data_IF_322186168929
#
_entry.id   IF_322186168929
#
_cell.length_a   1.000
_cell.length_b   1.000
_cell.length_c   1.000
_cell.angle_alpha   90.00
_cell.angle_beta   90.00
_cell.angle_gamma   90.00
#
_symmetry.space_group_name_H-M   'P 1'
#
loop_
_entity.id
_entity.type
_entity.pdbx_description
1 polymer ?
#
# COMPACT_ATOMS: atom_id res chain seq x y z
N UNK A 1 13.47 6.85 -17.09
CA UNK A 1 13.63 7.31 -15.80
C UNK A 1 14.43 6.35 -14.70
N UNK A 2 15.03 7.06 -14.31
CA UNK A 2 16.23 6.17 -13.34
C UNK A 2 15.38 5.25 -12.35
N UNK A 3 15.87 3.99 -11.90
CA UNK A 3 15.58 3.58 -10.66
C UNK A 3 16.69 3.15 -9.73
N UNK A 4 16.72 4.33 -8.38
CA UNK A 4 18.03 3.95 -7.96
C UNK A 4 17.41 3.34 -6.32
N UNK A 5 18.35 2.56 -5.74
CA UNK A 5 18.60 1.99 -4.26
C UNK A 5 18.07 3.01 -2.92
N UNK A 6 17.25 3.21 -2.33
CA UNK A 6 16.85 4.00 -1.41
C UNK A 6 18.05 4.18 -0.51
N UNK A 7 18.37 2.94 0.30
CA UNK A 7 19.54 2.64 0.99
C UNK A 7 20.75 3.16 0.41
N UNK A 8 21.65 3.09 -0.38
CA UNK A 8 23.09 3.66 -1.01
C UNK A 8 23.11 4.44 -2.57
N UNK A 9 22.22 4.37 -2.61
CA UNK A 9 22.01 5.32 -4.39
C UNK A 9 22.45 4.68 -5.47
N UNK A 10 22.80 3.59 -5.61
CA UNK A 10 22.88 2.06 -6.79
C UNK A 10 21.69 2.26 -7.53
N UNK A 11 22.34 2.41 -8.68
CA UNK A 11 21.12 2.29 -10.05
C UNK A 11 20.33 0.93 -10.20
N UNK A 12 19.99 0.65 -10.42
CA UNK A 12 18.99 -0.39 -10.78
C UNK A 12 19.21 -1.11 -11.98
N UNK A 13 20.01 -2.42 -12.22
CA UNK A 13 20.18 -2.76 -13.30
C UNK A 13 19.41 -3.43 -14.08
N UNK A 14 18.21 -2.84 -15.12
CA UNK A 14 17.13 -4.45 -15.41
C UNK A 14 16.24 -4.15 -14.32
N UNK A 15 15.69 -5.89 -13.97
CA UNK A 15 14.62 -5.83 -12.91
C UNK A 15 14.50 -6.86 -11.74
N UNK A 16 16.23 -6.19 -11.50
CA UNK A 16 16.43 -6.76 -9.80
C UNK A 16 14.99 -6.56 -8.98
N UNK A 17 15.06 -7.46 -8.48
CA UNK A 17 14.17 -7.19 -6.89
C UNK A 17 14.79 -6.52 -5.94
N UNK A 18 16.08 -6.67 -5.57
CA UNK A 18 16.92 -5.45 -4.44
C UNK A 18 18.29 -5.75 -4.91
N UNK A 19 18.73 -4.39 -4.56
CA UNK A 19 20.24 -4.08 -4.67
C UNK A 19 21.53 -4.61 -4.64
N UNK A 20 22.37 -5.24 -5.48
CA UNK A 20 23.24 -6.45 -5.45
C UNK A 20 24.32 -5.58 -4.47
N UNK A 21 24.20 -4.87 -3.98
CA UNK A 21 25.42 -3.59 -3.16
C UNK A 21 25.11 -3.87 -1.27
N UNK A 22 23.97 -4.00 -1.52
CA UNK A 22 23.42 -3.25 0.36
C UNK A 22 21.89 -4.82 0.26
N UNK A 23 21.37 -5.33 -0.35
CA UNK A 23 20.46 -5.72 -0.23
C UNK A 23 18.71 -4.80 -0.30
N UNK A 24 18.93 -3.59 -0.47
CA UNK A 24 18.01 -2.24 -0.40
C UNK A 24 17.28 -2.40 -1.25
N UNK A 25 15.82 -1.95 -0.69
CA UNK A 25 14.57 -1.33 -1.78
C UNK A 25 15.28 -0.54 -2.98
N UNK A 26 14.33 -0.84 -4.10
CA UNK A 26 14.69 0.76 -5.45
C UNK A 26 13.53 1.02 -5.48
N UNK A 27 13.87 2.45 -5.89
CA UNK A 27 12.43 3.56 -5.77
C UNK A 27 12.46 3.98 -7.46
N UNK A 28 11.73 4.40 -8.04
CA UNK A 28 11.54 5.26 -8.93
C UNK A 28 12.52 6.55 -8.87
N UNK A 29 13.56 7.45 -9.29
CA UNK A 29 13.69 8.63 -8.90
C UNK A 29 12.73 9.61 -9.92
N UNK A 30 12.53 10.69 -9.07
CA UNK A 30 11.46 11.88 -9.05
C UNK A 30 11.56 13.28 -8.84
N UNK A 31 13.09 13.37 -8.68
CA UNK A 31 13.62 14.12 -7.85
C UNK A 31 13.86 15.69 -8.69
N UNK A 32 14.33 15.01 -10.21
CA UNK A 32 13.42 16.35 -10.88
C UNK A 32 12.36 16.27 -11.67
N UNK A 33 11.28 15.44 -11.75
CA UNK A 33 10.56 15.27 -12.28
C UNK A 33 9.24 16.78 -12.32
N UNK A 34 8.61 17.42 -13.16
CA UNK A 34 7.82 18.27 -12.89
C UNK A 34 6.91 17.71 -12.48
N UNK A 35 5.89 18.50 -12.04
CA UNK A 35 4.51 18.35 -11.40
C UNK A 35 3.81 18.39 -12.13
N UNK A 36 2.67 17.68 -12.92
CA UNK A 36 1.75 18.12 -13.55
C UNK A 36 0.36 17.75 -12.50
N UNK A 37 -0.81 18.68 -13.03
CA UNK A 37 -2.38 18.46 -12.64
C UNK A 37 -2.82 17.26 -13.32
N UNK A 38 -2.38 16.57 -14.14
CA UNK A 38 -2.80 15.65 -15.08
C UNK A 38 -2.13 14.59 -14.51
N UNK A 39 -2.65 13.95 -13.63
CA UNK A 39 -2.23 13.10 -12.84
C UNK A 39 -1.37 11.68 -13.51
N UNK A 40 -2.11 11.16 -14.48
CA UNK A 40 -0.84 10.37 -15.57
C UNK A 40 0.61 11.08 -15.64
N UNK A 41 0.20 11.78 -16.18
CA UNK A 41 1.55 12.60 -16.76
C UNK A 41 3.06 12.62 -15.59
N UNK A 42 2.59 12.69 -14.34
CA UNK A 42 3.62 12.39 -12.97
C UNK A 42 3.86 10.94 -13.10
N UNK A 43 4.00 9.76 -14.14
CA UNK A 43 4.20 8.97 -14.47
C UNK A 43 4.92 8.65 -15.54
N UNK A 44 5.67 9.08 -16.50
CA UNK A 44 6.27 9.16 -17.72
C UNK A 44 6.70 8.07 -18.17
N UNK A 45 7.23 7.44 -17.26
CA UNK A 45 8.19 5.76 -17.99
C UNK A 45 6.73 5.06 -18.34
N UNK A 46 5.26 5.17 -17.91
CA UNK A 46 4.47 4.44 -17.91
C UNK A 46 3.95 4.93 -19.61
N UNK A 47 3.93 4.09 -20.96
CA UNK A 47 3.61 4.51 -22.08
C UNK A 47 2.54 4.14 -22.39
N UNK A 48 1.83 2.64 -21.92
CA UNK A 48 0.49 2.20 -22.18
C UNK A 48 0.09 2.21 -20.97
N UNK A 49 -1.45 2.13 -20.71
CA UNK A 49 -2.12 2.36 -19.17
C UNK A 49 -2.45 0.99 -19.60
N UNK A 50 -2.71 0.15 -18.62
CA UNK A 50 -3.44 -1.11 -18.46
C UNK A 50 -4.47 -0.72 -17.47
N UNK A 51 -5.34 -0.04 -17.76
CA UNK A 51 -6.59 0.43 -16.69
C UNK A 51 -7.88 0.10 -16.65
N UNK A 52 -7.95 -0.95 -15.40
CA UNK A 52 -9.63 -0.94 -15.17
C UNK A 52 -10.15 -0.01 -14.35
N UNK A 53 -9.91 1.70 -14.37
CA UNK A 53 -10.74 2.56 -13.56
C UNK A 53 -10.75 2.71 -12.27
N UNK A 54 -9.06 2.72 -12.39
CA UNK A 54 -8.86 2.95 -10.87
C UNK A 54 -8.46 4.56 -10.70
N UNK A 55 -7.69 4.90 -9.36
CA UNK A 55 -7.76 6.38 -9.43
C UNK A 55 -9.19 7.21 -8.96
N UNK A 56 -9.36 8.78 -9.00
CA UNK A 56 -10.12 9.16 -8.59
C UNK A 56 -11.54 8.68 -7.44
N UNK A 57 -11.14 8.30 -6.53
CA UNK A 57 -11.74 7.99 -5.44
C UNK A 57 -12.46 8.63 -4.56
N UNK A 58 -13.87 8.19 -4.38
CA UNK A 58 -14.43 10.10 -3.63
C UNK A 58 -13.76 9.90 -2.16
N UNK A 59 -13.56 11.17 -1.89
CA UNK A 59 -13.40 12.02 -0.75
C UNK A 59 -14.53 12.63 0.30
N UNK A 60 -14.87 11.94 1.34
CA UNK A 60 -16.33 12.14 2.35
C UNK A 60 -15.70 13.25 3.18
N UNK A 61 -16.34 14.56 3.22
CA UNK A 61 -15.96 15.26 4.52
C UNK A 61 -16.96 15.03 5.87
N UNK A 62 -16.64 14.77 6.80
CA UNK A 62 -16.92 14.88 8.35
C UNK A 62 -16.20 15.85 9.30
N UNK A 63 -16.70 17.22 9.48
CA UNK A 63 -16.47 18.08 10.05
C UNK A 63 -14.84 18.83 9.88
N UNK A 64 -13.73 18.13 10.31
CA UNK A 64 -12.33 18.25 10.20
C UNK A 64 -11.97 17.07 9.65
N UNK A 65 -12.51 16.06 9.42
CA UNK A 65 -12.30 14.64 9.20
C UNK A 65 -12.85 14.42 7.81
N UNK A 66 -12.05 14.13 7.10
CA UNK A 66 -12.33 13.11 5.48
C UNK A 66 -11.51 11.79 5.10
N UNK A 67 -12.59 11.16 4.85
CA UNK A 67 -12.63 10.14 4.20
C UNK A 67 -12.05 9.63 3.35
N UNK A 68 -11.11 9.43 2.97
CA UNK A 68 -10.30 8.78 1.37
C UNK A 68 -11.11 7.67 0.98
N UNK A 69 -11.73 6.99 -0.24
CA UNK A 69 -12.96 5.94 0.12
C UNK A 69 -11.85 4.88 -0.94
N UNK A 70 -10.71 4.57 -0.96
CA UNK A 70 -9.86 4.08 -1.72
C UNK A 70 -10.47 2.20 -1.39
N UNK A 71 -11.18 1.89 -1.01
CA UNK A 71 -11.82 0.91 -0.92
C UNK A 71 -12.62 0.60 -2.26
N UNK A 72 -13.12 1.92 -3.22
CA UNK A 72 -13.71 1.88 -3.93
C UNK A 72 -13.04 1.79 -5.14
N UNK A 73 -11.49 1.22 -5.36
CA UNK A 73 -11.10 1.17 -6.83
C UNK A 73 -11.36 -0.27 -7.25
N UNK A 74 -11.11 -1.29 -8.40
CA UNK A 74 -12.15 -1.68 -9.15
C UNK A 74 -11.96 -3.16 -8.49
N UNK A 75 -10.61 -3.44 -7.67
CA UNK A 75 -10.59 -4.74 -6.82
C UNK A 75 -10.97 -4.80 -5.61
N UNK A 76 -11.65 -3.51 -5.13
CA UNK A 76 -12.03 -3.52 -3.88
C UNK A 76 -10.72 -2.75 -2.67
N UNK A 77 -10.02 -2.86 -3.32
CA UNK A 77 -8.74 -1.69 -2.41
C UNK A 77 -7.53 -0.59 -3.04
N UNK A 78 -7.01 -0.08 -2.30
CA UNK A 78 -5.97 0.60 -3.12
C UNK A 78 -4.82 -0.08 -3.34
N UNK A 79 -4.69 -1.03 -3.73
CA UNK A 79 -3.97 -1.77 -4.20
C UNK A 79 -3.55 -1.73 -5.74
N UNK A 80 -4.65 -1.52 -5.95
CA UNK A 80 -4.90 -0.94 -7.74
C UNK A 80 -4.13 0.36 -7.99
N UNK A 81 -4.02 1.05 -7.26
CA UNK A 81 -2.64 1.96 -7.34
C UNK A 81 -1.39 1.58 -7.55
N UNK A 82 -0.78 0.81 -7.34
CA UNK A 82 0.17 0.40 -7.36
C UNK A 82 0.31 -0.66 -8.78
N UNK A 83 -1.02 -1.99 -8.69
CA UNK A 83 -0.69 -2.73 -9.87
C UNK A 83 -1.02 -2.22 -11.25
N UNK A 84 -1.77 -1.06 -11.68
CA UNK A 84 -1.80 -0.28 -12.51
C UNK A 84 -0.49 0.15 -12.83
N UNK A 85 0.42 0.80 -12.39
CA UNK A 85 1.42 1.10 -12.96
C UNK A 85 2.58 0.02 -13.16
N UNK A 86 2.86 -0.90 -11.84
CA UNK A 86 3.58 -2.27 -11.72
C UNK A 86 3.26 -3.20 -13.66
N UNK A 87 2.03 -3.40 -13.44
CA UNK A 87 1.23 -4.41 -14.57
C UNK A 87 1.82 -3.68 -16.13
N UNK A 88 1.42 -2.28 -15.83
CA UNK A 88 1.73 -1.50 -17.09
C UNK A 88 3.14 -1.25 -17.75
N UNK A 89 3.98 -1.33 -16.87
CA UNK A 89 5.42 -1.30 -16.70
C UNK A 89 5.63 -2.39 -17.03
N UNK A 90 5.22 -3.83 -16.62
CA UNK A 90 6.04 -5.06 -16.88
C UNK A 90 5.33 -5.71 -18.16
N UNK A 91 4.16 -4.89 -18.48
CA UNK A 91 3.84 -5.34 -19.87
C UNK A 91 4.52 -4.44 -21.24
N UNK A 92 5.14 -2.98 -20.99
CA UNK A 92 6.14 -2.76 -22.07
C UNK A 92 7.52 -3.24 -21.92
N UNK A 93 7.66 -4.14 -20.75
CA UNK A 93 9.39 -4.60 -20.67
C UNK A 93 8.87 -6.32 -21.43
N UNK A 94 7.90 -6.16 -22.27
CA UNK A 94 7.44 -7.41 -22.78
C UNK A 94 7.07 -8.73 -22.08
N UNK A 95 7.48 -8.47 -20.45
CA UNK A 95 6.68 -9.90 -19.58
C UNK A 95 5.53 -10.20 -19.68
N UNK A 96 4.94 -11.65 -19.87
CA UNK A 96 3.91 -12.15 -20.21
C UNK A 96 3.43 -13.34 -18.88
N UNK A 97 4.51 -13.05 -18.04
CA UNK A 97 4.29 -14.40 -17.08
C UNK A 97 4.95 -14.07 -15.76
N UNK A 98 3.86 -13.92 -14.72
CA UNK A 98 4.08 -12.98 -13.42
C UNK A 98 3.32 -14.39 -12.04
N UNK A 99 4.41 -14.08 -11.00
CA UNK A 99 4.06 -14.46 -10.04
C UNK A 99 4.23 -13.28 -8.51
N UNK A 100 2.84 -13.87 -7.63
CA UNK A 100 2.82 -12.89 -6.40
C UNK A 100 2.87 -13.77 -5.46
N UNK A 101 2.92 -13.21 -3.85
CA UNK A 101 2.59 -14.31 -2.92
C UNK A 101 1.69 -13.76 -1.88
N UNK A 102 0.78 -13.26 -2.07
CA UNK A 102 -0.42 -12.63 -1.32
C UNK A 102 -1.74 -13.19 -1.59
N UNK A 103 -2.18 -13.94 -0.80
CA UNK A 103 -3.74 -14.43 -0.74
C UNK A 103 -4.83 -13.30 -0.46
N UNK A 104 -4.56 -12.34 -0.43
CA UNK A 104 -5.27 -11.00 0.19
C UNK A 104 -5.31 -9.84 -0.99
N UNK A 105 -5.24 -8.79 -0.48
CA UNK A 105 -5.74 -7.39 -1.70
C UNK A 105 -4.70 -7.38 -2.75
N UNK A 106 -3.23 -7.47 -2.28
CA UNK A 106 -2.40 -7.46 -3.55
C UNK A 106 -2.19 -8.37 -4.53
N UNK A 107 -2.85 -9.84 -3.86
CA UNK A 107 -2.88 -11.08 -4.51
C UNK A 107 -4.03 -10.57 -5.79
N UNK A 108 -5.33 -9.98 -5.33
CA UNK A 108 -6.80 -9.75 -6.01
C UNK A 108 -6.02 -8.93 -7.00
N UNK A 109 -5.36 -7.96 -6.61
CA UNK A 109 -5.24 -6.50 -7.57
C UNK A 109 -4.03 -6.97 -8.78
N UNK A 110 -2.93 -7.75 -8.30
CA UNK A 110 -2.09 -8.32 -9.40
C UNK A 110 -2.57 -9.09 -10.56
N UNK A 111 -3.64 -10.20 -10.09
CA UNK A 111 -4.92 -11.16 -10.84
C UNK A 111 -5.25 -10.36 -11.72
N UNK A 112 -6.38 -9.45 -11.43
CA UNK A 112 -6.76 -8.59 -12.29
C UNK A 112 -6.45 -7.62 -12.98
N UNK A 113 -5.53 -6.91 -12.85
CA UNK A 113 -4.26 -6.50 -13.84
C UNK A 113 -3.67 -6.57 -14.43
N UNK A 114 -2.86 -7.99 -13.92
CA UNK A 114 -2.34 -9.48 -14.95
C UNK A 114 -3.25 -9.35 -16.17
N UNK A 115 -5.06 -10.43 -15.76
CA UNK A 115 -5.86 -10.70 -16.52
C UNK A 115 -5.85 -9.39 -17.62
N UNK A 116 -6.11 -8.26 -17.36
CA UNK A 116 -6.45 -7.24 -18.19
C UNK A 116 -5.08 -6.97 -18.93
N UNK A 117 -4.05 -7.16 -18.68
CA UNK A 117 -3.01 -7.47 -19.76
C UNK A 117 -2.42 -8.78 -20.39
N UNK A 118 -3.41 -9.49 -20.10
CA UNK A 118 -3.18 -11.18 -20.89
C UNK A 118 -1.70 -11.95 -20.51
N UNK A 119 -1.86 -11.41 -18.91
CA UNK A 119 -0.76 -12.51 -18.64
C UNK A 119 -1.28 -13.38 -18.30
N UNK A 120 -0.44 -14.48 -18.04
CA UNK A 120 -0.35 -15.49 -16.92
C UNK A 120 -0.07 -15.37 -15.60
N UNK A 121 -1.01 -15.44 -14.65
CA UNK A 121 -0.74 -15.15 -13.22
C UNK A 121 -0.56 -16.33 -12.15
N UNK A 122 0.60 -16.22 -11.40
CA UNK A 122 0.29 -17.58 -10.04
C UNK A 122 0.46 -16.67 -9.02
N UNK A 123 -0.85 -16.86 -8.58
CA UNK A 123 -0.99 -16.34 -6.95
C UNK A 123 -0.20 -17.55 -6.13
N UNK A 124 0.93 -17.14 -5.17
CA UNK A 124 1.20 -17.77 -4.41
C UNK A 124 0.74 -17.91 -2.84
N UNK A 125 0.19 -19.17 -2.64
CA UNK A 125 -0.38 -18.43 -1.28
C UNK A 125 -0.09 -19.75 0.40
N UNK A 126 -0.69 -19.27 1.34
CA UNK A 126 -0.25 -20.19 2.58
C UNK A 126 -1.58 -21.46 1.79
N UNK A 127 -1.18 -22.69 2.26
CA UNK A 127 -2.03 -23.58 2.35
C UNK A 127 -3.01 -23.73 2.63
N UNK A 128 -3.43 -22.93 3.89
CA UNK A 128 -4.33 -22.35 5.09
C UNK A 128 -5.33 -21.58 4.26
N UNK A 129 -4.71 -20.95 3.22
CA UNK A 129 -5.72 -19.57 2.60
C UNK A 129 -7.28 -19.95 2.28
N UNK A 130 -8.06 -19.39 2.65
CA UNK A 130 -9.57 -19.47 2.01
C UNK A 130 -9.86 -18.28 2.14
N UNK A 131 -11.62 -17.98 1.77
CA UNK A 131 -12.36 -16.93 2.08
C UNK A 131 -12.36 -15.89 0.34
N UNK A 132 -13.62 -14.81 0.80
CA UNK A 132 -13.49 -14.30 -0.69
C UNK A 132 -12.74 -13.67 -1.11
N UNK A 133 -11.28 -13.51 -0.44
CA UNK A 133 -9.93 -12.37 -1.21
C UNK A 133 -9.66 -13.79 -2.45
N UNK A 134 -9.63 -14.95 -1.82
CA UNK A 134 -9.05 -16.25 -2.50
C UNK A 134 -10.02 -16.48 -3.99
N UNK A 135 -11.50 -16.62 -3.52
CA UNK A 135 -12.05 -16.94 -4.67
C UNK A 135 -12.23 -15.61 -6.06
N UNK A 136 -11.92 -14.60 -5.00
CA UNK A 136 -11.65 -12.96 -6.25
C UNK A 136 -10.06 -13.28 -7.21
N UNK A 137 -9.58 -13.51 -6.46
CA UNK A 137 -8.20 -13.97 -7.19
C UNK A 137 -8.51 -15.22 -8.14
N UNK A 138 -8.65 -16.40 -7.91
CA UNK A 138 -9.39 -17.19 -8.86
C UNK A 138 -10.59 -16.92 -9.89
N UNK A 139 -11.10 -16.19 -9.66
CA UNK A 139 -12.20 -15.44 -10.59
C UNK A 139 -11.57 -14.85 -11.67
N UNK A 140 -10.56 -14.29 -11.54
CA UNK A 140 -9.83 -13.60 -12.51
C UNK A 140 -8.82 -14.02 -13.78
N UNK A 141 -9.16 -15.82 -13.06
CA UNK A 141 -8.13 -16.93 -13.58
C UNK A 141 -6.68 -16.91 -13.36
N UNK A 142 -6.20 -16.16 -12.54
CA UNK A 142 -4.93 -16.77 -12.00
C UNK A 142 -4.94 -17.95 -10.98
N UNK A 143 -3.82 -18.39 -11.71
CA UNK A 143 -3.55 -20.30 -11.10
C UNK A 143 -3.59 -19.81 -9.59
N UNK A 144 -3.41 -20.52 -8.90
CA UNK A 144 -3.46 -20.57 -7.46
C UNK A 144 -2.70 -21.64 -6.87
N UNK A 145 -1.56 -21.34 -6.28
CA UNK A 145 -0.16 -22.11 -5.54
C UNK A 145 -0.28 -22.73 -4.43
N UNK A 146 -0.54 -23.53 -3.77
CA UNK A 146 -0.82 -23.78 -2.07
C UNK A 146 0.48 -24.06 -1.86
N UNK A 147 1.06 -22.96 -0.33
CA UNK A 147 2.14 -23.81 -0.47
C UNK A 147 2.60 -24.11 1.59
N UNK A 148 2.69 -25.40 1.82
CA UNK A 148 2.83 -25.77 3.46
C UNK A 148 4.03 -24.53 3.31
N UNK A 149 3.99 -24.51 5.11
CA UNK A 149 5.08 -23.73 5.82
C UNK A 149 4.57 -21.90 6.22
N UNK A 150 5.86 -21.66 6.08
CA UNK A 150 5.65 -20.15 6.78
C UNK A 150 5.38 -19.23 6.01
N UNK A 151 4.88 -17.69 6.23
CA UNK A 151 4.79 -16.72 5.13
C UNK A 151 6.35 -16.22 4.37
N UNK A 152 6.90 -16.53 4.68
CA UNK A 152 8.42 -16.27 4.02
C UNK A 152 8.66 -17.50 2.75
N UNK A 153 8.22 -19.33 3.50
CA UNK A 153 8.16 -19.96 2.92
C UNK A 153 7.19 -19.76 1.01
N UNK A 154 6.04 -19.02 1.37
CA UNK A 154 5.17 -18.83 0.50
C UNK A 154 6.14 -17.63 -0.43
N UNK A 155 6.90 -16.54 0.26
CA UNK A 155 7.29 -15.87 -0.41
C UNK A 155 8.99 -16.11 -1.57
N UNK A 156 9.57 -16.81 -0.66
CA UNK A 156 10.47 -17.48 -1.60
C UNK A 156 9.54 -18.81 -2.57
N UNK A 157 8.62 -19.85 -2.32
CA UNK A 157 8.23 -19.44 -3.85
C UNK A 157 8.01 -19.52 -4.40
N UNK A 158 7.51 -17.69 -4.55
CA UNK A 158 6.86 -17.03 -5.97
C UNK A 158 8.05 -16.13 -6.10
N UNK A 159 9.22 -15.90 -5.66
CA UNK A 159 10.51 -15.23 -6.16
C UNK A 159 11.17 -16.24 -6.65
N UNK A 160 11.07 -17.50 -6.43
CA UNK A 160 11.94 -18.39 -7.31
C UNK A 160 10.82 -19.53 -8.14
N UNK A 161 9.80 -18.71 -8.93
CA UNK A 161 8.74 -19.28 -9.74
C UNK A 161 9.73 -18.86 -11.10
N UNK A 162 9.64 -19.58 -11.88
CA UNK A 162 9.88 -19.29 -13.33
C UNK A 162 9.50 -17.97 -13.80
N UNK A 163 7.90 -17.74 -14.01
CA UNK A 163 7.52 -16.47 -13.68
C UNK A 163 7.95 -15.40 -12.93
N UNK A 164 7.84 -13.90 -13.61
CA UNK A 164 8.44 -12.76 -12.99
C UNK A 164 7.84 -12.60 -11.71
N UNK A 165 8.39 -12.22 -10.69
CA UNK A 165 8.26 -11.79 -9.35
C UNK A 165 7.67 -10.28 -9.47
N UNK A 166 6.08 -10.31 -9.42
CA UNK A 166 5.73 -9.17 -9.72
C UNK A 166 5.58 -8.45 -7.69
N UNK A 167 6.24 -8.79 -7.21
CA UNK A 167 5.83 -8.63 -5.61
C UNK A 167 5.62 -6.91 -5.39
N UNK A 168 4.73 -6.86 -4.86
CA UNK A 168 3.54 -5.26 -4.46
C UNK A 168 4.65 -4.80 -3.62
N UNK A 169 5.48 -5.86 -2.60
CA UNK A 169 6.88 -4.94 -1.43
C UNK A 169 8.00 -4.46 -2.16
N UNK A 170 8.42 -4.95 -3.52
CA UNK A 170 9.71 -5.00 -3.69
C UNK A 170 10.06 -4.43 -5.08
N UNK A 171 9.22 -4.33 -5.90
CA UNK A 171 9.08 -3.49 -7.07
C UNK A 171 8.60 -2.33 -6.99
N UNK A 172 9.47 -1.52 -7.14
CA UNK A 172 9.41 -0.04 -6.96
C UNK A 172 8.39 0.48 -8.06
N UNK A 173 7.84 0.09 -9.02
CA UNK A 173 6.72 0.63 -9.88
C UNK A 173 5.39 0.50 -9.19
N UNK A 174 5.26 0.09 -7.94
CA UNK A 174 4.14 -0.80 -7.32
C UNK A 174 3.86 0.33 -6.22
N UNK A 175 4.98 1.05 -5.47
CA UNK A 175 5.22 1.92 -4.63
C UNK A 175 4.63 3.02 -5.57
N UNK A 176 5.47 3.23 -6.73
CA UNK A 176 5.44 4.80 -7.27
C UNK A 176 3.83 5.01 -7.49
N UNK A 177 3.22 3.68 -8.20
CA UNK A 177 1.65 4.18 -8.34
C UNK A 177 1.03 4.79 -7.47
N UNK A 178 1.12 4.40 -5.65
CA UNK A 178 0.49 4.88 -4.82
C UNK A 178 0.39 6.39 -4.26
N UNK A 179 1.68 7.03 -5.29
CA UNK A 179 2.17 8.53 -4.78
C UNK A 179 0.75 9.19 -5.80
N UNK A 180 -0.09 8.76 -6.56
CA UNK A 180 -1.49 8.90 -7.10
C UNK A 180 -2.36 9.26 -5.79
N UNK A 181 -2.13 8.44 -4.62
CA UNK A 181 -3.11 8.88 -3.64
C UNK A 181 -2.75 10.29 -3.10
N UNK A 182 -1.96 10.64 -3.00
CA UNK A 182 -1.34 12.25 -2.65
C UNK A 182 -1.75 12.95 -2.78
N UNK A 183 -1.66 12.81 -4.32
CA UNK A 183 -2.30 13.63 -5.54
C UNK A 183 -3.52 13.86 -5.30
N UNK A 184 -4.15 12.77 -5.71
CA UNK A 184 -5.56 12.83 -5.33
C UNK A 184 -6.46 13.93 -4.19
N UNK A 185 -5.81 13.40 -2.81
CA UNK A 185 -6.27 14.31 -1.44
C UNK A 185 -5.98 15.18 -1.89
N UNK A 186 -4.81 15.83 -2.19
CA UNK A 186 -4.25 17.15 -2.39
C UNK A 186 -5.46 17.85 -3.59
N UNK A 187 -5.60 17.78 -4.43
CA UNK A 187 -6.89 18.29 -5.49
C UNK A 187 -7.98 18.66 -4.86
N UNK A 188 -8.42 17.22 -4.38
CA UNK A 188 -9.87 17.19 -3.76
C UNK A 188 -9.70 18.48 -2.51
N UNK A 189 -8.57 18.66 -1.96
CA UNK A 189 -8.81 19.77 -0.79
C UNK A 189 -8.19 20.88 -1.73
N UNK A 190 -8.55 21.08 -2.90
CA UNK A 190 -8.04 22.28 -3.34
C UNK A 190 -6.74 22.63 -3.58
N UNK A 191 -6.29 21.87 -4.01
CA UNK A 191 -4.58 22.21 -3.88
C UNK A 191 -3.51 22.57 -2.48
N UNK A 192 -4.40 22.39 -1.65
CA UNK A 192 -3.62 22.43 -0.23
C UNK A 192 -3.38 20.84 0.95
N UNK A 193 -2.51 20.94 1.57
CA UNK A 193 -2.21 19.56 1.62
C UNK A 193 -3.27 19.96 3.47
N UNK A 194 -3.27 18.33 3.89
CA UNK A 194 -4.09 18.29 5.08
C UNK A 194 -3.20 18.35 6.38
N UNK A 195 -3.75 18.04 7.45
CA UNK A 195 -2.79 18.50 8.89
C UNK A 195 -2.39 17.32 8.90
N UNK A 196 -3.11 16.18 8.77
CA UNK A 196 -2.80 14.84 9.36
C UNK A 196 -2.94 13.95 8.28
N UNK A 197 -2.35 12.87 7.59
CA UNK A 197 -3.32 11.65 7.52
C UNK A 197 -3.01 10.55 7.96
N UNK A 198 -4.23 9.46 8.12
CA UNK A 198 -3.79 8.25 8.49
C UNK A 198 -3.59 7.24 7.74
N UNK A 199 -3.06 6.22 7.64
CA UNK A 199 -2.29 5.36 7.18
C UNK A 199 -2.32 3.80 7.90
N UNK A 200 -3.34 2.80 7.66
CA UNK A 200 -2.92 1.34 7.77
C UNK A 200 -1.70 1.24 7.18
N UNK A 201 -0.90 0.27 8.75
CA UNK A 201 1.05 0.33 7.92
C UNK A 201 1.00 -1.07 8.47
N UNK A 202 1.55 -1.91 7.58
CA UNK A 202 1.70 -3.11 7.59
C UNK A 202 3.34 -3.09 6.75
N UNK A 203 3.63 -3.89 5.57
CA UNK A 203 4.76 -3.74 4.66
C UNK A 203 5.11 -2.31 4.34
N UNK A 204 4.49 -1.76 4.28
CA UNK A 204 5.09 0.10 4.19
C UNK A 204 4.69 0.61 2.77
N UNK A 205 4.69 -0.09 1.84
CA UNK A 205 4.29 -0.15 0.48
C UNK A 205 3.01 1.34 0.54
N UNK A 206 2.28 1.70 1.61
CA UNK A 206 1.35 2.62 1.58
C UNK A 206 1.54 3.82 1.88
N UNK A 207 2.87 3.75 2.83
CA UNK A 207 3.07 4.88 3.54
C UNK A 207 3.94 5.39 2.95
N UNK A 208 5.62 4.70 2.14
CA UNK A 208 5.90 5.22 1.68
C UNK A 208 6.07 5.16 0.04
N UNK A 209 4.86 5.39 -0.60
CA UNK A 209 4.25 5.65 -2.20
C UNK A 209 3.27 7.33 -1.52
N UNK A 210 2.60 7.21 -0.19
CA UNK A 210 1.97 8.54 -0.10
C UNK A 210 2.94 9.45 0.26
N UNK A 211 3.86 9.47 1.02
CA UNK A 211 5.23 10.06 1.56
C UNK A 211 5.75 10.41 0.26
N UNK A 212 6.00 9.98 -0.13
CA UNK A 212 6.70 9.97 -2.02
C UNK A 212 5.85 11.21 -2.77
N UNK A 213 4.61 10.70 -2.70
CA UNK A 213 3.55 11.79 -3.97
C UNK A 213 3.16 13.09 -2.68
N UNK A 214 3.59 13.15 -1.48
CA UNK A 214 3.66 14.63 -1.01
C UNK A 214 5.21 15.52 -0.90
N UNK A 215 5.69 14.38 -0.98
CA UNK A 215 7.55 15.11 -0.76
C UNK A 215 7.28 15.45 -2.39
N UNK A 216 6.83 14.89 -3.17
CA UNK A 216 7.00 15.31 -4.55
C UNK A 216 6.44 16.70 -4.76
N UNK A 217 5.05 16.76 -4.58
CA UNK A 217 4.73 18.39 -4.78
C UNK A 217 4.91 19.12 -3.53
N UNK A 218 5.49 18.89 -2.23
CA UNK A 218 6.04 20.08 -1.83
C UNK A 218 7.27 20.54 -2.59
N UNK A 219 8.57 19.61 -2.96
CA UNK A 219 9.36 20.39 -3.75
C UNK A 219 9.41 20.49 -4.90
N UNK A 220 8.32 20.34 -5.41
CA UNK A 220 7.55 20.93 -6.78
C UNK A 220 7.03 22.63 -6.35
N UNK A 221 6.21 22.71 -5.22
CA UNK A 221 6.09 24.37 -4.84
C UNK A 221 4.68 23.79 -4.97
N UNK A 222 3.75 23.13 -5.26
CA UNK A 222 2.24 22.52 -4.98
C UNK A 222 1.38 22.82 -3.95
N UNK A 223 2.25 22.13 -3.00
CA UNK A 223 1.87 22.53 -1.57
C UNK A 223 2.99 22.73 -1.10
N UNK A 224 2.18 23.82 -0.04
CA UNK A 224 3.36 24.35 1.43
C UNK A 224 3.93 23.27 2.48
N UNK A 225 3.53 22.50 2.85
CA UNK A 225 4.08 21.12 3.83
C UNK A 225 3.86 20.07 3.22
N UNK A 226 4.64 18.87 3.73
CA UNK A 226 4.45 17.91 4.19
C UNK A 226 3.53 17.78 5.18
N UNK A 227 2.08 16.98 5.04
CA UNK A 227 1.19 16.54 6.16
C UNK A 227 1.99 15.65 7.32
N UNK A 228 1.29 15.62 8.01
CA UNK A 228 2.24 14.73 9.49
C UNK A 228 1.15 13.34 9.13
N UNK A 229 1.84 12.51 9.11
CA UNK A 229 2.00 10.99 8.56
C UNK A 229 1.68 10.31 9.86
N UNK A 230 0.42 9.90 10.23
CA UNK A 230 -0.04 9.07 11.64
C UNK A 230 0.00 7.28 10.81
N UNK A 231 0.82 6.84 11.19
CA UNK A 231 0.84 4.92 10.71
C UNK A 231 0.09 4.57 11.94
N UNK A 232 -0.49 3.76 11.45
CA UNK A 232 -1.41 2.93 11.88
C UNK A 232 -1.03 1.49 12.43
N UNK A 233 -0.63 0.80 13.64
CA UNK A 233 -0.55 -0.60 13.86
C UNK A 233 -1.91 -1.03 14.79
N UNK A 234 -1.29 -2.19 14.39
CA UNK A 234 -2.06 -2.83 15.96
C UNK A 234 -1.21 -3.24 16.82
N UNK A 235 -1.65 -3.51 18.10
CA UNK A 235 -0.92 -3.73 19.58
C UNK A 235 -0.24 -5.49 18.98
N UNK A 236 -1.30 -6.04 18.06
CA UNK A 236 0.32 -7.59 17.69
C UNK A 236 0.78 -7.37 16.74
N UNK A 237 0.92 -6.53 16.04
CA UNK A 237 1.96 -6.07 14.98
C UNK A 237 1.94 -4.54 14.65
N UNK A 238 3.08 -4.46 15.73
CA UNK A 238 3.42 -2.85 16.11
C UNK A 238 5.04 -2.76 15.63
N UNK A 239 5.57 -3.34 14.83
CA UNK A 239 6.96 -3.42 14.36
C UNK A 239 7.72 -1.77 14.15
N UNK A 240 6.94 -1.08 13.60
CA UNK A 240 7.17 0.19 13.03
C UNK A 240 7.33 1.07 14.40
N UNK A 241 5.63 1.42 15.43
CA UNK A 241 5.50 1.88 16.35
C UNK A 241 6.55 1.54 17.07
N UNK A 242 6.68 0.38 17.61
CA UNK A 242 7.62 -0.08 18.55
C UNK A 242 9.23 0.41 18.48
N UNK A 243 10.17 1.01 17.17
CA UNK A 243 11.03 1.58 16.77
C UNK A 243 10.71 2.61 17.18
N UNK A 244 9.85 3.01 16.46
CA UNK A 244 9.83 5.04 16.64
C UNK A 244 9.63 5.78 18.05
N UNK A 245 8.94 4.81 18.92
CA UNK A 245 8.48 4.81 20.66
C UNK A 245 9.57 4.37 21.32
N UNK A 246 10.02 3.38 20.92
CA UNK A 246 11.34 3.02 21.99
C UNK A 246 10.72 1.71 22.75
N UNK A 247 9.18 1.33 22.22
CA UNK A 247 8.81 0.14 23.11
C UNK A 247 9.35 -1.13 22.85
N UNK A 248 9.56 -2.01 23.59
CA UNK A 248 9.85 -3.13 23.84
C UNK A 248 8.81 -4.02 23.04
N UNK A 249 9.31 -4.92 21.84
CA UNK A 249 7.91 -5.77 21.03
C UNK A 249 8.51 -7.33 20.90
N UNK A 250 7.96 -7.70 21.00
CA UNK A 250 8.60 -8.84 20.82
C UNK A 250 6.98 -9.80 19.57
N UNK A 251 6.96 -10.15 18.20
CA UNK A 251 6.23 -10.66 17.35
C UNK A 251 5.58 -11.83 17.88
N UNK A 252 4.37 -11.81 17.56
CA UNK A 252 3.39 -13.34 18.26
C UNK A 252 4.07 -13.84 17.39
N UNK A 253 4.18 -15.32 17.77
CA UNK A 253 4.40 -16.71 16.92
C UNK A 253 3.11 -16.51 16.23
N UNK A 254 2.14 -16.26 16.87
CA UNK A 254 0.98 -16.20 15.34
C UNK A 254 -0.04 -14.95 15.62
N UNK A 255 -0.02 -14.60 14.44
CA UNK A 255 -1.19 -13.15 14.45
C UNK A 255 -2.33 -13.59 14.32
N UNK A 256 -3.29 -13.15 15.28
CA UNK A 256 -4.50 -13.65 15.62
C UNK A 256 -5.40 -12.42 15.24
N UNK A 257 -4.97 -11.62 15.15
CA UNK A 257 -5.58 -9.80 14.68
C UNK A 257 -6.55 -9.99 13.56
N UNK A 258 -7.45 -9.36 13.74
CA UNK A 258 -9.07 -9.02 13.03
C UNK A 258 -8.49 -8.16 12.00
N UNK A 259 -7.57 -7.68 11.93
CA UNK A 259 -7.17 -6.79 10.61
C UNK A 259 -6.15 -7.18 10.05
N UNK A 260 -6.49 -8.26 9.42
CA UNK A 260 -5.72 -9.66 8.59
C UNK A 260 -4.95 -8.74 7.28
N UNK A 261 -4.85 -7.61 7.09
CA UNK A 261 -3.60 -6.99 6.28
C UNK A 261 -2.24 -6.54 6.86
N UNK A 262 -3.13 -6.14 8.46
CA UNK A 262 -1.90 -5.71 9.27
C UNK A 262 -0.92 -6.76 9.89
N UNK A 263 -0.04 -7.74 9.48
CA UNK A 263 0.08 -9.07 9.71
C UNK A 263 1.71 -8.86 9.53
N UNK A 264 2.02 -7.94 8.64
CA UNK A 264 3.80 -7.73 8.93
C UNK A 264 4.34 -7.63 10.03
N UNK A 265 4.90 -8.80 10.69
CA UNK A 265 5.81 -8.92 11.87
C UNK A 265 7.53 -8.07 11.83
N UNK A 266 8.07 -8.47 10.36
CA UNK A 266 9.29 -8.18 10.31
C UNK A 266 9.27 -7.38 8.44
N UNK A 267 8.76 -6.31 8.45
CA UNK A 267 8.79 -6.00 6.98
C UNK A 267 9.67 -5.41 6.32
N UNK A 268 9.68 -5.00 5.16
CA UNK A 268 11.61 -5.25 4.40
C UNK A 268 11.33 -3.80 4.62
N UNK A 269 10.25 -2.84 4.47
CA UNK A 269 10.75 -1.22 4.49
C UNK A 269 10.73 -0.83 5.86
N UNK A 270 10.77 -1.59 6.79
CA UNK A 270 11.03 -0.77 8.15
C UNK A 270 12.15 0.09 8.30
N UNK A 271 13.19 0.06 8.01
CA UNK A 271 14.02 0.88 7.63
C UNK A 271 13.39 2.48 7.37
N UNK A 272 13.53 2.76 6.27
CA UNK A 272 12.43 3.45 5.68
C UNK A 272 11.17 3.98 6.48
N UNK A 273 10.57 3.31 6.91
CA UNK A 273 9.29 4.16 7.33
C UNK A 273 9.89 4.57 8.93
N UNK A 274 10.66 4.05 9.89
CA UNK A 274 11.01 4.36 10.97
C UNK A 274 11.50 5.79 10.56
N UNK A 275 12.98 6.25 9.09
CA UNK A 275 13.25 7.49 9.19
C UNK A 275 11.87 8.42 8.30
N UNK A 276 11.16 7.45 7.88
CA UNK A 276 10.09 8.98 7.42
C UNK A 276 9.14 9.35 8.46
N UNK A 277 8.71 8.21 9.62
CA UNK A 277 7.70 8.60 10.63
C UNK A 277 8.67 9.47 11.44
N UNK A 278 10.13 9.19 12.11
CA UNK A 278 10.59 9.88 13.05
C UNK A 278 10.50 11.32 12.39
N UNK A 279 10.12 11.72 11.18
CA UNK A 279 11.38 13.32 10.37
C UNK A 279 9.72 14.01 10.38
N UNK A 280 8.35 13.33 9.99
CA UNK A 280 7.04 13.62 9.49
C UNK A 280 6.10 13.64 9.81
N UNK A 281 6.15 12.52 11.16
CA UNK A 281 4.82 11.17 11.56
C UNK A 281 4.94 11.38 12.98
N UNK A 282 4.05 9.95 13.46
CA UNK A 282 4.15 9.62 14.58
C UNK A 282 3.36 8.52 14.24
N UNK A 283 3.35 7.93 15.14
CA UNK A 283 2.80 6.08 15.04
C UNK A 283 1.66 5.96 16.37
N UNK A 284 0.71 5.39 15.89
CA UNK A 284 -0.58 4.59 16.80
C UNK A 284 -1.06 3.65 16.71
N UNK A 285 -1.28 2.71 18.06
CA UNK A 285 -1.36 1.41 18.11
C UNK A 285 -2.88 1.68 18.75
N UNK A 286 -3.34 0.36 17.99
CA UNK A 286 -4.58 0.17 18.03
C UNK A 286 -5.10 -0.98 18.73
N UNK A 287 -5.72 -1.61 19.47
CA UNK A 287 -6.17 -2.72 19.95
C UNK A 287 -7.08 -3.49 19.39
N UNK A 288 -8.34 -4.74 19.56
CA UNK A 288 -9.16 -5.55 18.81
C UNK A 288 -10.32 -4.71 19.22
N UNK A 289 -10.77 -4.35 20.42
CA UNK A 289 -11.84 -3.30 20.80
C UNK A 289 -12.02 -2.38 19.85
N UNK A 290 -10.94 -1.42 19.93
CA UNK A 290 -10.57 -0.03 19.26
C UNK A 290 -11.39 -0.58 18.06
N UNK A 291 -10.42 -1.80 17.02
CA UNK A 291 -10.41 -1.90 15.56
C UNK A 291 -11.93 -2.62 15.73
N UNK A 292 -12.60 -3.18 16.52
CA UNK A 292 -13.91 -3.43 16.03
C UNK A 292 -15.11 -2.14 16.47
N UNK A 293 -14.73 -1.39 17.61
CA UNK A 293 -15.88 -0.45 17.67
C UNK A 293 -15.18 0.77 16.39
N UNK A 294 -14.16 0.97 16.25
CA UNK A 294 -14.06 1.72 14.53
C UNK A 294 -14.69 1.26 13.83
N UNK A 295 -14.90 0.33 13.43
CA UNK A 295 -15.40 -0.68 12.49
C UNK A 295 -17.31 -0.33 11.80
N UNK A 296 -17.73 -0.57 13.63
CA UNK A 296 -19.19 -0.73 13.41
C UNK A 296 -19.63 0.61 13.26
N UNK A 297 -18.69 1.83 13.81
CA UNK A 297 -18.90 3.39 13.43
C UNK A 297 -19.45 3.97 12.16
N UNK A 298 -17.74 3.12 11.38
CA UNK A 298 -17.48 3.31 10.20
C UNK A 298 -19.48 2.58 9.24
N UNK A 299 -19.25 1.19 9.89
CA UNK A 299 -20.66 0.55 9.02
C UNK A 299 -21.96 1.20 9.22
N UNK A 300 -21.91 2.22 10.40
CA UNK A 300 -23.25 2.98 10.93
C UNK A 300 -23.36 4.23 9.80
N UNK A 301 -22.32 4.51 9.28
CA UNK A 301 -22.25 5.42 8.57
C UNK A 301 -22.84 5.43 7.18
N UNK A 302 -22.58 4.07 7.20
CA UNK A 302 -22.63 3.50 5.35
C UNK A 302 -21.61 3.11 5.09
N UNK A 303 -20.13 3.16 5.69
CA UNK A 303 -18.80 2.91 4.77
C UNK A 303 -18.58 1.68 5.70
N UNK A 304 -18.92 0.43 4.66
CA UNK A 304 -18.64 -0.81 5.23
C UNK A 304 -16.90 -0.94 4.56
N UNK A 305 -16.08 -0.96 5.85
CA UNK A 305 -14.68 -1.34 4.96
C UNK A 305 -14.34 -2.93 5.91
N UNK A 306 -12.73 -3.15 5.30
CA UNK A 306 -12.02 -3.90 5.78
C UNK A 306 -11.86 -3.60 7.91
N UNK A 307 -11.61 -4.69 8.32
CA UNK A 307 -10.88 -4.25 9.82
C UNK A 307 -9.76 -3.61 9.83
N UNK A 308 -9.05 -3.80 9.03
CA UNK A 308 -7.85 -3.03 8.67
C UNK A 308 -7.73 -1.95 8.44
N UNK A 309 -8.86 -1.53 7.44
CA UNK A 309 -9.60 0.12 7.33
C UNK A 309 -9.93 0.89 8.45
N UNK A 310 -10.44 0.07 8.66
CA UNK A 310 -11.24 0.76 10.17
C UNK A 310 -9.93 1.10 11.37
N UNK A 311 -8.61 0.89 11.36
CA UNK A 311 -7.83 1.28 12.04
C UNK A 311 -7.66 2.61 12.46
N UNK A 312 -7.28 3.17 11.20
CA UNK A 312 -7.21 4.99 10.77
C UNK A 312 -8.77 5.64 11.92
N UNK A 313 -9.40 5.21 11.59
CA UNK A 313 -10.70 5.60 12.29
C UNK A 313 -10.67 5.42 13.79
N UNK A 314 -10.11 4.31 14.37
CA UNK A 314 -9.60 3.92 16.35
C UNK A 314 -8.87 4.65 16.15
N UNK A 315 -7.84 4.98 15.38
CA UNK A 315 -6.41 5.73 16.06
C UNK A 315 -7.05 7.40 16.13
N UNK A 316 -8.03 7.97 15.43
CA UNK A 316 -8.31 9.22 15.74
C UNK A 316 -8.44 9.76 17.09
N UNK A 317 -9.46 9.50 17.87
CA UNK A 317 -9.29 9.48 19.17
C UNK A 317 -8.61 9.37 19.91
N UNK A 318 -7.09 9.06 19.73
CA UNK A 318 -5.94 9.20 20.18
C UNK A 318 -4.96 10.04 19.90
N UNK A 319 -5.36 11.23 18.82
CA UNK A 319 -5.08 13.17 18.08
C UNK A 319 -5.75 13.37 18.49
N UNK A 320 -5.63 15.13 19.26
CA UNK A 320 -5.93 16.32 19.02
C UNK A 320 -7.34 16.45 17.62
N UNK A 321 -8.02 16.52 18.04
CA UNK A 321 -9.71 16.90 16.69
C UNK A 321 -9.82 18.24 16.18
N UNK A 322 -8.78 18.94 16.39
CA UNK A 322 -9.11 20.56 16.00
C UNK A 322 -8.17 20.45 14.57
N UNK A 323 -7.48 19.09 14.67
CA UNK A 323 -6.35 19.68 12.97
C UNK A 323 -7.39 18.69 11.51
N UNK A 324 -7.48 19.59 10.45
CA UNK A 324 -7.81 18.96 9.27
C UNK A 324 -6.94 17.55 8.87
N UNK A 325 -7.79 16.65 9.06
CA UNK A 325 -7.62 14.88 8.88
C UNK A 325 -8.00 14.21 7.91
N UNK A 326 -7.21 13.63 7.38
CA UNK A 326 -7.15 12.62 6.12
C UNK A 326 -7.12 10.86 6.89
N UNK A 327 -8.38 10.20 6.85
CA UNK A 327 -8.27 8.95 7.06
C UNK A 327 -8.61 8.15 5.78
N UNK A 328 -7.29 7.45 5.42
CA UNK A 328 -7.44 6.66 3.90
C UNK A 328 -8.27 4.91 4.37
N UNK A 329 -9.65 5.06 3.66
CA UNK A 329 -10.03 3.54 3.83
C UNK A 329 -10.02 2.33 2.72
N UNK A 330 -8.75 2.00 2.89
CA UNK A 330 -8.05 0.74 1.84
C UNK A 330 -8.60 -0.43 1.39
N UNK A 331 -9.39 -0.79 1.76
CA UNK A 331 -10.02 -2.09 1.47
C UNK A 331 -11.33 -1.83 2.04
N UNK A 332 -12.25 -3.14 0.41
CA UNK A 332 -13.78 -3.07 1.01
C UNK A 332 -14.19 -4.07 1.89
N UNK A 333 -14.86 -3.44 2.48
CA UNK A 333 -15.60 -5.06 3.87
C UNK A 333 -16.61 -5.71 2.87
N UNK A 334 -17.16 -5.70 2.21
CA UNK A 334 -17.64 -7.29 1.47
C UNK A 334 -16.46 -8.18 1.48
N UNK A 335 -15.58 -8.13 1.08
CA UNK A 335 -14.16 -8.85 0.74
C UNK A 335 -13.64 -9.55 2.23
N UNK A 336 -14.54 -9.66 3.20
CA UNK A 336 -14.54 -9.93 4.31
C UNK A 336 -15.20 -10.54 5.51
N UNK A 337 -16.62 -10.55 4.92
CA UNK A 337 -17.79 -11.04 5.34
C UNK A 337 -18.40 -12.22 4.69
#
# INVERSE_FOLDING_TARGET
>A
MRQICIRCGKEREGLELRCKRCGGPFKVEIDDLPFSKNLRENFPYIKSWISLGEWNTPMLRSGNVYFKLDFLNPTGSYKDRGSVTLISYLAQMGIKEISEDSSGNAGASIAAYGAAAGMKVRIYVPSTARGSKLKQIESYGAEVIKIEGSREDVAKAAENSPYYYASHVLQPQFRDGIRSLAYEIVRDLNWRAPDNIFLPTSAGTLLLGVFEGFRHMFERGVINKIPKIIAVQTEQVMPLCSKVKGIKYNPPEKVTSIADALVSTNPFLLPEMEEIIKKYGDCVVVNEEEIMNGWKELARRGLLVEYSSATVYSALSKIKAEEESVLVLTGNGLKTL
#
